data_IF_279837811845
#
_entry.id   IF_279837811845
#
_cell.length_a   1.000
_cell.length_b   1.000
_cell.length_c   1.000
_cell.angle_alpha   90.00
_cell.angle_beta   90.00
_cell.angle_gamma   90.00
#
_symmetry.space_group_name_H-M   'P 1'
#
loop_
_entity.id
_entity.type
_entity.pdbx_description
1 polymer ?
#
# COMPACT_ATOMS: atom_id res chain seq x y z
N UNK A 1 -0.53 1.13 18.31
CA UNK A 1 -0.90 1.71 16.95
C UNK A 1 0.41 1.84 16.58
N UNK A 2 0.99 2.41 15.45
CA UNK A 2 2.19 1.96 14.75
C UNK A 2 1.83 3.62 13.70
N UNK A 3 2.79 4.52 13.08
CA UNK A 3 2.99 5.32 12.32
C UNK A 3 3.98 4.83 11.48
N UNK A 4 4.09 4.92 10.11
CA UNK A 4 4.74 4.43 9.24
C UNK A 4 4.68 5.82 8.09
N UNK A 5 4.91 6.64 8.12
CA UNK A 5 4.90 7.77 7.48
C UNK A 5 6.40 8.39 7.07
N UNK A 6 6.38 7.91 5.09
CA UNK A 6 7.40 7.68 4.23
C UNK A 6 8.45 6.85 4.77
N UNK A 7 8.27 5.41 4.84
CA UNK A 7 9.29 5.13 5.69
C UNK A 7 9.43 3.46 4.81
N UNK A 8 8.02 3.00 4.41
CA UNK A 8 8.22 1.59 4.09
C UNK A 8 8.71 1.77 2.58
N UNK A 9 9.04 2.41 1.76
CA UNK A 9 9.57 2.76 0.12
C UNK A 9 11.25 3.11 0.41
N UNK A 10 11.72 3.12 1.93
CA UNK A 10 13.06 3.56 1.65
C UNK A 10 13.91 2.25 2.56
N UNK A 11 13.27 1.32 2.68
CA UNK A 11 13.69 -0.10 3.79
C UNK A 11 13.52 -1.28 2.50
N UNK A 12 14.39 -2.39 3.05
CA UNK A 12 13.93 -4.04 2.33
C UNK A 12 13.77 -3.62 0.84
N UNK A 13 14.92 -3.36 0.63
CA UNK A 13 15.87 -3.35 -1.03
C UNK A 13 15.58 -4.90 -1.71
N UNK A 14 15.95 -5.31 -0.97
CA UNK A 14 16.35 -6.90 -1.18
C UNK A 14 14.41 -7.79 -0.77
N UNK A 15 14.38 -8.53 -1.34
CA UNK A 15 12.59 -8.96 -0.74
C UNK A 15 12.78 -9.64 0.22
N UNK A 16 13.68 -10.42 0.72
CA UNK A 16 13.90 -11.07 1.48
C UNK A 16 14.48 -10.54 2.75
N UNK A 17 14.64 -8.93 3.23
CA UNK A 17 14.64 -8.24 3.94
C UNK A 17 13.62 -7.61 4.26
N UNK A 18 12.59 -7.16 3.32
CA UNK A 18 11.30 -6.36 3.23
C UNK A 18 10.58 -7.59 3.97
N UNK A 19 10.56 -9.15 3.75
CA UNK A 19 9.98 -9.54 4.15
C UNK A 19 10.07 -10.12 5.67
N UNK A 20 11.58 -9.80 6.13
CA UNK A 20 11.73 -10.11 7.43
C UNK A 20 11.60 -8.47 8.07
N UNK A 21 11.28 -7.50 7.34
CA UNK A 21 10.63 -6.34 8.34
C UNK A 21 9.09 -6.37 8.17
N UNK A 22 8.05 -6.86 7.35
CA UNK A 22 7.39 -7.56 7.78
C UNK A 22 6.83 -7.89 9.23
N UNK A 23 8.33 -9.39 8.57
CA UNK A 23 7.95 -10.64 10.11
C UNK A 23 7.83 -9.67 11.62
N UNK A 24 9.13 -8.69 11.63
CA UNK A 24 9.20 -8.06 12.87
C UNK A 24 8.22 -7.26 13.31
N UNK A 25 7.65 -6.24 12.55
CA UNK A 25 6.53 -5.51 12.30
C UNK A 25 5.06 -6.22 13.02
N UNK A 26 5.14 -7.31 12.67
CA UNK A 26 3.89 -8.38 12.98
C UNK A 26 4.15 -8.84 14.24
N UNK A 27 5.26 -9.28 14.76
CA UNK A 27 6.19 -9.24 15.86
C UNK A 27 5.84 -9.02 17.26
N UNK A 28 6.03 -7.31 16.49
CA UNK A 28 5.98 -6.39 17.85
C UNK A 28 4.65 -6.04 17.78
N UNK A 29 3.62 -5.96 16.85
CA UNK A 29 2.15 -5.89 17.19
C UNK A 29 1.43 -6.85 18.08
N UNK A 30 0.67 -6.61 18.57
CA UNK A 30 -0.62 -7.10 19.36
C UNK A 30 -1.76 -7.45 18.68
N UNK A 31 -2.82 -8.50 19.12
CA UNK A 31 -3.92 -8.13 17.94
C UNK A 31 -4.62 -6.93 17.87
N UNK A 32 -4.91 -7.13 17.03
CA UNK A 32 -5.65 -5.54 16.49
C UNK A 32 -5.22 -4.48 16.24
N UNK A 33 -3.41 -4.34 16.66
CA UNK A 33 -3.03 -3.39 15.98
C UNK A 33 -3.25 -2.64 14.91
N UNK A 34 -3.23 -1.43 15.27
CA UNK A 34 -3.55 -0.57 13.60
C UNK A 34 -2.24 -0.20 13.49
N UNK A 35 -1.75 -0.54 12.12
CA UNK A 35 -0.33 -0.02 11.60
C UNK A 35 -0.88 1.31 10.11
N UNK A 36 -0.61 2.61 10.62
CA UNK A 36 -1.36 3.73 9.70
C UNK A 36 0.31 4.06 8.45
N UNK A 37 0.35 3.56 7.71
CA UNK A 37 1.60 3.62 6.51
C UNK A 37 1.10 5.02 5.26
N UNK A 38 1.78 6.01 5.24
CA UNK A 38 1.56 6.60 4.05
C UNK A 38 2.95 6.63 3.32
N UNK A 39 2.88 6.61 2.07
CA UNK A 39 3.74 6.48 1.05
C UNK A 39 3.59 7.35 -0.04
N UNK A 40 4.37 7.77 -0.99
CA UNK A 40 3.82 8.06 -2.29
C UNK A 40 3.73 7.19 -2.98
N UNK A 41 2.51 7.54 -4.11
CA UNK A 41 2.26 6.79 -5.24
C UNK A 41 2.77 6.57 -5.89
N UNK A 42 3.57 5.03 -6.32
CA UNK A 42 4.30 4.41 -7.52
C UNK A 42 4.25 4.92 -8.69
N UNK A 43 3.53 5.75 -9.18
CA UNK A 43 3.40 6.58 -10.42
C UNK A 43 3.34 7.97 -10.29
N UNK A 44 4.05 8.51 -9.14
CA UNK A 44 4.44 10.01 -8.82
C UNK A 44 5.53 10.24 -8.83
N UNK A 45 6.20 11.76 -9.13
CA UNK A 45 7.25 12.16 -9.31
C UNK A 45 7.86 11.97 -7.92
N UNK A 46 6.64 12.33 -7.39
CA UNK A 46 7.86 12.05 -5.69
C UNK A 46 8.17 10.87 -5.13
N UNK A 47 7.47 9.68 -5.57
CA UNK A 47 8.33 8.50 -5.56
C UNK A 47 9.38 8.17 -7.06
N UNK A 48 9.63 8.20 -8.34
CA UNK A 48 10.56 8.54 -9.00
C UNK A 48 11.60 9.12 -9.28
N UNK A 49 11.77 10.33 -8.49
CA UNK A 49 12.88 11.26 -8.35
C UNK A 49 13.62 11.14 -7.20
N UNK A 50 13.29 10.65 -6.26
CA UNK A 50 14.14 9.98 -4.95
C UNK A 50 15.06 8.54 -5.29
N UNK A 51 16.15 8.68 -5.13
CA UNK A 51 16.86 7.66 -5.70
C UNK A 51 17.32 6.89 -4.30
N UNK A 52 16.71 7.38 -3.38
CA UNK A 52 16.56 6.62 -1.99
C UNK A 52 15.27 5.39 -1.57
N UNK A 53 14.54 5.61 -2.95
CA UNK A 53 13.05 5.02 -2.86
C UNK A 53 13.11 3.67 -3.62
N UNK A 54 13.30 2.50 -2.82
CA UNK A 54 13.77 1.15 -3.39
C UNK A 54 12.98 0.12 -3.97
N UNK A 55 11.71 0.86 -3.12
CA UNK A 55 10.33 -0.46 -3.31
C UNK A 55 8.68 0.55 -3.39
N UNK A 56 7.98 0.49 -4.46
CA UNK A 56 6.92 1.11 -4.65
C UNK A 56 5.97 0.14 -4.11
N UNK A 57 5.27 0.99 -2.84
CA UNK A 57 4.67 0.26 -1.78
C UNK A 57 3.10 0.32 -2.85
N UNK A 58 2.43 -0.66 -2.85
CA UNK A 58 0.96 -0.80 -3.81
C UNK A 58 0.20 -1.64 -2.84
N UNK A 59 -1.48 -1.32 -2.89
CA UNK A 59 -2.29 -2.07 -1.98
C UNK A 59 -2.20 -3.46 -2.70
N UNK A 60 -2.21 -4.03 -3.33
CA UNK A 60 -2.09 -5.50 -3.92
C UNK A 60 -0.48 -5.61 -3.32
N UNK A 61 0.72 -5.55 -3.32
CA UNK A 61 1.73 -5.62 -2.37
C UNK A 61 1.37 -6.06 -0.97
N UNK A 62 0.63 -5.19 -0.71
CA UNK A 62 0.62 -5.09 0.95
C UNK A 62 -0.57 -6.71 1.16
N UNK A 63 -1.74 -6.77 0.29
CA UNK A 63 -2.48 -7.75 0.27
C UNK A 63 -2.11 -9.27 0.10
N UNK A 64 -0.73 -9.76 -0.13
CA UNK A 64 0.00 -10.58 0.03
C UNK A 64 0.31 -11.03 1.59
N UNK A 65 0.34 -10.18 2.32
CA UNK A 65 0.61 -10.50 3.89
C UNK A 65 -0.91 -10.72 4.44
N UNK A 66 -1.95 -10.70 3.57
CA UNK A 66 -3.22 -11.20 4.14
C UNK A 66 -3.38 -12.72 4.29
N UNK A 67 -3.67 -13.06 5.05
CA UNK A 67 -3.48 -15.05 4.73
C UNK A 67 -5.09 -14.97 4.59
N UNK A 68 -6.09 -14.37 4.60
CA UNK A 68 -7.18 -14.78 4.53
C UNK A 68 -7.59 -14.87 2.85
N UNK A 69 -6.52 -13.77 2.08
CA UNK A 69 -6.99 -13.70 0.92
C UNK A 69 -5.85 -14.62 0.30
N UNK A 70 -4.61 -14.83 1.08
CA UNK A 70 -3.70 -16.26 0.45
C UNK A 70 -5.08 -17.83 0.50
N UNK A 71 -5.04 -17.91 0.94
CA UNK A 71 -5.90 -19.17 1.22
C UNK A 71 -7.14 -19.08 -0.14
N UNK A 72 -7.62 -17.47 0.29
CA UNK A 72 -8.67 -17.77 -1.41
C UNK A 72 -8.15 -17.76 -2.52
N UNK A 73 -6.91 -17.29 -2.89
CA UNK A 73 -6.28 -17.18 -3.88
C UNK A 73 -5.62 -18.59 -4.38
N UNK A 74 -5.05 -19.61 -3.57
CA UNK A 74 -4.78 -20.62 -3.67
C UNK A 74 -6.06 -21.98 -4.17
N UNK A 75 -6.73 -21.54 -3.61
CA UNK A 75 -7.93 -22.07 -3.45
C UNK A 75 -8.25 -21.69 -4.95
N UNK A 76 -8.41 -20.48 -5.65
CA UNK A 76 -8.71 -20.31 -7.03
C UNK A 76 -7.82 -20.30 -8.18
N UNK A 77 -6.27 -20.82 -7.62
CA UNK A 77 -5.39 -21.43 -8.15
C UNK A 77 -4.27 -19.90 -8.78
N UNK A 78 -4.87 -18.84 -8.33
CA UNK A 78 -4.52 -17.35 -9.09
C UNK A 78 -2.73 -17.46 -8.24
N UNK A 79 -1.74 -17.02 -8.85
CA UNK A 79 -0.59 -17.01 -9.22
C UNK A 79 0.39 -16.21 -8.66
N UNK A 80 -0.19 -15.43 -7.59
CA UNK A 80 -0.04 -14.76 -6.52
C UNK A 80 0.76 -15.05 -5.39
N UNK A 81 2.13 -14.75 -4.90
CA UNK A 81 2.73 -14.82 -3.90
C UNK A 81 2.09 -15.49 -2.26
N UNK A 82 2.04 -16.45 -1.69
CA UNK A 82 1.39 -16.32 -0.75
C UNK A 82 1.88 -16.31 0.95
N UNK A 83 2.70 -14.63 0.71
CA UNK A 83 3.72 -14.38 1.45
C UNK A 83 2.87 -14.49 2.87
N UNK A 84 1.91 -13.84 2.98
CA UNK A 84 1.40 -14.40 4.96
C UNK A 84 1.13 -15.65 5.22
N UNK A 85 1.15 -16.72 4.50
CA UNK A 85 1.25 -18.57 4.54
C UNK A 85 3.05 -18.74 4.84
N UNK A 86 3.85 -18.59 4.25
CA UNK A 86 4.84 -18.47 3.97
C UNK A 86 5.98 -18.33 5.20
N UNK A 87 5.35 -16.56 5.56
CA UNK A 87 5.64 -15.78 6.65
C UNK A 87 5.38 -16.13 7.90
N UNK A 88 4.19 -16.38 8.04
CA UNK A 88 3.36 -16.75 8.87
C UNK A 88 2.66 -15.39 10.05
N UNK A 89 2.33 -14.40 8.81
CA UNK A 89 1.80 -13.26 9.43
C UNK A 89 0.30 -12.96 9.15
N UNK A 90 -0.26 -11.89 9.56
CA UNK A 90 -1.26 -11.59 8.62
C UNK A 90 -2.14 -10.24 9.49
N UNK A 91 -2.07 -9.47 8.15
CA UNK A 91 -2.34 -8.41 8.45
C UNK A 91 -3.05 -8.33 6.93
N UNK A 92 -4.65 -7.17 7.61
CA UNK A 92 -5.88 -7.22 6.99
C UNK A 92 -5.52 -5.73 6.51
N UNK A 93 -6.28 -4.97 5.25
CA UNK A 93 -6.04 -3.76 5.43
C UNK A 93 -7.21 -3.41 5.56
N UNK A 94 -7.51 -2.36 6.11
CA UNK A 94 -9.12 -1.89 6.65
C UNK A 94 -9.36 -0.43 6.15
N UNK A 95 -8.51 0.38 5.76
CA UNK A 95 -8.87 1.62 4.97
C UNK A 95 -7.34 1.64 4.06
N UNK A 96 -8.10 2.62 3.53
CA UNK A 96 -7.41 2.82 1.81
C UNK A 96 -7.51 4.15 1.28
N UNK A 97 -6.64 5.64 1.60
CA UNK A 97 -7.19 6.70 0.98
C UNK A 97 -6.19 7.06 -0.29
N UNK A 98 -6.34 7.71 -0.92
CA UNK A 98 -5.93 8.42 -2.13
C UNK A 98 -5.68 10.00 -1.94
N UNK A 99 -4.62 10.64 -2.10
CA UNK A 99 -4.13 11.98 -1.85
C UNK A 99 -4.14 12.50 -3.03
N UNK A 100 -4.65 13.01 -3.91
CA UNK A 100 -4.94 13.98 -5.38
C UNK A 100 -3.29 14.93 -5.07
N UNK A 101 -2.94 14.86 -6.20
CA UNK A 101 -2.54 16.53 -7.09
C UNK A 101 -3.29 17.51 -6.58
N UNK A 102 -2.79 18.84 -6.14
CA UNK A 102 -3.95 19.96 -5.97
C UNK A 102 -4.55 20.14 -7.12
N UNK A 103 -4.28 20.11 -7.97
CA UNK A 103 -4.84 20.59 -9.55
C UNK A 103 -6.02 19.86 -10.16
N UNK A 104 -5.75 18.72 -9.34
CA UNK A 104 -7.00 17.62 -9.43
C UNK A 104 -8.18 17.75 -8.71
N UNK A 105 -7.92 17.98 -6.92
CA UNK A 105 -8.73 18.02 -6.04
C UNK A 105 -9.45 19.51 -6.56
N UNK A 106 -9.06 21.07 -7.24
CA UNK A 106 -9.54 22.27 -7.32
C UNK A 106 -10.05 21.87 -8.92
N UNK A 107 -9.95 20.78 -9.55
CA UNK A 107 -10.74 20.36 -10.69
C UNK A 107 -11.99 20.02 -10.34
N UNK A 108 -11.98 18.97 -9.63
CA UNK A 108 -13.21 18.23 -8.92
C UNK A 108 -13.90 19.27 -8.23
N UNK A 109 -13.83 20.30 -6.88
CA UNK A 109 -14.11 21.12 -6.35
C UNK A 109 -14.84 22.18 -7.41
N UNK A 110 -13.99 22.72 -8.61
CA UNK A 110 -14.42 23.56 -9.63
C UNK A 110 -15.97 22.81 -10.79
N UNK A 111 -16.11 21.39 -10.36
CA UNK A 111 -16.98 20.78 -11.09
C UNK A 111 -16.42 20.85 -12.61
N UNK A 112 -15.23 20.94 -12.78
CA UNK A 112 -14.00 20.67 -13.95
C UNK A 112 -14.47 19.53 -14.57
N UNK A 113 -14.72 18.41 -13.99
CA UNK A 113 -14.57 16.86 -14.02
C UNK A 113 -15.29 16.33 -12.92
N UNK A 114 -16.13 15.28 -13.21
CA UNK A 114 -16.89 14.41 -12.27
C UNK A 114 -15.81 13.21 -11.44
N UNK A 115 -16.50 12.85 -10.53
CA UNK A 115 -15.68 11.26 -10.04
C UNK A 115 -15.30 10.46 -11.06
N UNK A 116 -16.18 9.94 -12.29
CA UNK A 116 -16.08 9.04 -12.46
C UNK A 116 -14.66 9.32 -13.55
N UNK A 117 -14.67 10.58 -14.27
CA UNK A 117 -14.22 11.03 -14.82
C UNK A 117 -12.03 11.00 -14.29
N UNK A 118 -12.14 11.63 -12.74
CA UNK A 118 -11.28 11.47 -12.47
C UNK A 118 -10.90 10.23 -11.76
N UNK A 119 -11.52 9.24 -11.40
CA UNK A 119 -11.07 7.87 -11.47
C UNK A 119 -10.10 7.15 -12.88
N UNK A 120 -10.60 7.58 -14.23
CA UNK A 120 -10.49 7.22 -15.20
C UNK A 120 -9.26 8.00 -15.07
N UNK A 121 -8.66 9.31 -15.18
CA UNK A 121 -7.47 9.76 -14.70
C UNK A 121 -6.50 9.08 -13.82
N UNK A 122 -6.99 8.83 -12.89
CA UNK A 122 -6.03 8.15 -12.06
C UNK A 122 -5.76 6.32 -12.71
N UNK A 123 -6.44 6.14 -13.47
CA UNK A 123 -5.99 4.81 -13.75
C UNK A 123 -5.50 4.92 -14.91
N UNK A 124 -5.28 6.22 -15.83
CA UNK A 124 -4.58 6.29 -17.50
C UNK A 124 -3.01 7.02 -16.49
N UNK A 125 -3.29 7.94 -16.06
CA UNK A 125 -2.00 8.73 -15.86
C UNK A 125 -1.42 9.06 -14.65
N UNK A 126 -0.06 9.48 -14.97
CA UNK A 126 0.93 9.44 -14.03
C UNK A 126 0.46 11.05 -12.96
N UNK A 127 1.12 11.09 -11.60
CA UNK A 127 0.77 12.63 -11.12
C UNK A 127 -0.71 13.09 -10.99
N UNK A 128 -1.58 11.98 -10.66
CA UNK A 128 -2.79 12.08 -10.12
C UNK A 128 -2.88 11.61 -8.62
N UNK A 129 -2.62 11.10 -8.60
CA UNK A 129 -2.57 10.60 -7.08
C UNK A 129 -1.28 10.63 -6.20
N UNK A 130 -0.43 11.55 -5.81
CA UNK A 130 0.20 11.91 -4.91
C UNK A 130 0.42 10.83 -3.93
N UNK A 131 0.56 10.92 -2.79
CA UNK A 131 0.23 9.98 -2.04
C UNK A 131 -0.97 9.00 -1.91
N UNK A 132 -0.71 7.42 -0.88
CA UNK A 132 -1.70 6.90 -0.53
C UNK A 132 -1.34 6.66 0.76
N UNK A 133 -2.70 6.81 1.62
CA UNK A 133 -2.62 6.54 3.14
C UNK A 133 -3.07 5.11 2.98
N UNK A 134 -2.46 3.34 4.08
CA UNK A 134 -3.05 2.96 4.43
C UNK A 134 -3.03 2.70 5.86
N UNK A 135 -4.50 1.87 6.10
CA UNK A 135 -4.25 0.97 7.37
C UNK A 135 -4.27 -0.23 7.74
N UNK A 136 -3.21 -1.01 8.07
CA UNK A 136 -3.36 -2.28 8.46
C UNK A 136 -3.50 -2.73 9.19
N UNK A 137 -4.43 -4.23 9.65
CA UNK A 137 -4.49 -4.32 11.23
C UNK A 137 -3.84 -5.76 10.95
N UNK A 138 -2.63 -5.78 12.49
CA UNK A 138 -2.24 -7.04 12.46
C UNK A 138 -3.41 -8.13 13.65
N UNK A 139 -3.40 -9.23 12.16
CA UNK A 139 -4.51 -10.09 13.21
C UNK A 139 -3.69 -11.63 14.04
N UNK A 140 -4.07 -11.37 15.01
CA UNK A 140 -3.33 -12.61 16.08
C UNK A 140 -3.70 -14.15 16.09
#
# INVERSE_FOLDING_TARGET
NILLSHVLEHIGQHPDTFNLIMKELYRICKNQTLISITVPHPRHDDFLSDPTHVRPITILGLQLYDKELNEKWQKQKAANSPLALIHNVDFRIKHVRYDLEDKYNNMLKDQKIDKQTLEDMMDKYNNVIKQIFIQLEAIK
#
